data_IF_883985062263
#
_entry.id   IF_883985062263
#
_cell.length_a   1.000
_cell.length_b   1.000
_cell.length_c   1.000
_cell.angle_alpha   90.00
_cell.angle_beta   90.00
_cell.angle_gamma   90.00
#
_symmetry.space_group_name_H-M   'P 1'
#
loop_
_entity.id
_entity.type
_entity.pdbx_description
1 polymer ?
#
# COMPACT_ATOMS: atom_id res chain seq x y z
N UNK A 1 64.85 -26.92 18.59
CA UNK A 1 63.61 -27.29 18.06
C UNK A 1 62.87 -25.84 17.40
N UNK A 2 62.99 -25.49 16.64
CA UNK A 2 62.65 -25.78 15.15
C UNK A 2 60.77 -25.45 15.81
N UNK A 3 60.20 -24.63 15.40
CA UNK A 3 59.18 -24.07 14.79
C UNK A 3 57.36 -24.61 15.28
N UNK A 4 56.57 -24.29 15.50
CA UNK A 4 55.50 -24.74 15.12
C UNK A 4 54.38 -23.22 15.25
N UNK A 5 54.16 -22.40 14.46
CA UNK A 5 53.06 -21.82 14.69
C UNK A 5 52.28 -21.36 13.07
N UNK A 6 51.53 -22.58 12.98
CA UNK A 6 50.74 -22.59 11.70
C UNK A 6 48.99 -22.64 12.07
N UNK A 7 48.41 -21.83 12.05
CA UNK A 7 47.26 -21.22 13.03
C UNK A 7 46.46 -22.38 11.43
N UNK A 8 45.41 -23.42 12.16
CA UNK A 8 44.49 -24.02 10.74
C UNK A 8 43.41 -23.46 11.36
N UNK A 9 42.61 -22.76 10.46
CA UNK A 9 40.44 -23.15 10.25
C UNK A 9 40.35 -22.05 11.35
N UNK A 10 39.34 -21.28 10.73
CA UNK A 10 38.21 -21.23 9.90
C UNK A 10 37.45 -20.24 8.72
N UNK A 11 37.92 -20.16 7.78
CA UNK A 11 37.43 -18.96 6.61
C UNK A 11 36.47 -19.81 5.68
N UNK A 12 35.01 -20.18 6.71
CA UNK A 12 33.75 -20.63 6.13
C UNK A 12 32.77 -19.40 6.28
N UNK A 13 33.00 -18.36 6.25
CA UNK A 13 31.98 -17.55 6.35
C UNK A 13 31.40 -16.74 5.31
N UNK A 14 31.28 -17.49 3.90
CA UNK A 14 30.57 -17.54 2.37
C UNK A 14 29.10 -18.40 2.04
N UNK A 15 28.59 -17.65 1.66
CA UNK A 15 27.48 -17.93 0.89
C UNK A 15 26.17 -18.65 1.35
N UNK A 16 25.71 -18.32 2.60
CA UNK A 16 23.55 -18.28 2.09
C UNK A 16 23.67 -17.36 0.75
N UNK A 17 22.97 -17.47 -0.35
CA UNK A 17 22.57 -16.71 -1.06
C UNK A 17 21.15 -16.15 -0.33
N UNK A 18 21.52 -14.92 0.20
CA UNK A 18 20.81 -13.86 0.35
C UNK A 18 19.54 -13.92 -0.80
N UNK A 19 18.92 -14.70 -1.26
CA UNK A 19 18.21 -14.18 -2.30
C UNK A 19 17.46 -12.70 -2.34
N UNK A 20 18.33 -11.50 -3.43
CA UNK A 20 17.62 -10.64 -3.66
C UNK A 20 16.23 -10.84 -4.10
N UNK A 21 15.06 -10.74 -3.33
CA UNK A 21 13.87 -10.62 -4.11
C UNK A 21 14.12 -9.31 -5.02
N UNK A 22 13.52 -9.90 -6.27
CA UNK A 22 13.59 -8.87 -7.26
C UNK A 22 12.62 -7.45 -6.66
N UNK A 23 13.38 -6.30 -7.14
CA UNK A 23 12.85 -5.71 -6.61
C UNK A 23 11.13 -4.97 -6.94
N UNK A 24 10.46 -5.14 -6.14
CA UNK A 24 8.94 -4.88 -7.07
C UNK A 24 8.46 -3.99 -8.13
N UNK A 25 7.83 -3.93 -8.42
CA UNK A 25 7.76 -3.38 -9.62
C UNK A 25 6.34 -1.94 -8.88
N UNK A 26 6.84 -1.04 -8.78
CA UNK A 26 6.10 -0.14 -7.62
C UNK A 26 5.71 1.14 -8.86
N UNK A 27 6.11 1.34 -10.27
CA UNK A 27 6.33 2.51 -10.99
C UNK A 27 4.62 3.20 -10.91
N UNK A 28 3.92 1.77 -11.34
CA UNK A 28 3.01 1.93 -11.42
C UNK A 28 1.76 2.62 -9.81
N UNK A 29 2.43 2.13 -8.75
CA UNK A 29 1.36 2.73 -7.63
C UNK A 29 1.85 3.59 -6.75
N UNK A 30 3.36 4.18 -7.21
CA UNK A 30 3.87 5.13 -7.11
C UNK A 30 3.23 6.47 -8.09
N UNK A 31 2.82 6.52 -9.41
CA UNK A 31 1.99 7.44 -10.02
C UNK A 31 0.48 8.05 -9.28
N UNK A 32 0.23 6.19 -8.81
CA UNK A 32 -1.29 6.53 -8.41
C UNK A 32 -1.23 7.16 -6.59
N UNK A 33 -0.39 6.92 -6.09
CA UNK A 33 -0.32 7.87 -5.18
C UNK A 33 0.12 9.30 -5.38
N UNK A 34 0.95 9.85 -6.10
CA UNK A 34 0.82 10.98 -6.16
C UNK A 34 -0.07 11.78 -6.79
N UNK A 35 -1.35 11.18 -7.61
CA UNK A 35 -2.81 11.47 -7.99
C UNK A 35 -3.65 11.52 -6.70
N UNK A 36 -3.18 10.44 -5.63
CA UNK A 36 -4.37 10.37 -4.33
C UNK A 36 -3.97 12.26 -3.36
N UNK A 37 -2.85 11.97 -3.26
CA UNK A 37 -2.22 12.88 -2.65
C UNK A 37 -2.86 14.35 -3.77
N UNK A 38 -2.80 14.76 -4.75
CA UNK A 38 -3.41 15.63 -5.03
C UNK A 38 -4.88 15.97 -5.15
N UNK A 39 -5.23 14.95 -4.85
CA UNK A 39 -7.38 14.85 -4.82
C UNK A 39 -7.41 15.57 -3.52
N UNK A 40 -6.55 14.96 -2.36
CA UNK A 40 -6.37 15.09 -1.30
C UNK A 40 -6.52 16.67 -0.91
N UNK A 41 -5.15 17.59 -1.93
CA UNK A 41 -5.65 18.65 -1.44
C UNK A 41 -6.61 20.04 -2.08
N UNK A 42 -6.89 19.09 -3.49
CA UNK A 42 -8.16 19.79 -3.98
C UNK A 42 -9.06 20.04 -3.12
N UNK A 43 -9.77 18.70 -2.48
CA UNK A 43 -10.92 18.60 -1.68
C UNK A 43 -11.18 19.13 -0.28
N UNK A 44 -10.07 20.10 -0.08
CA UNK A 44 -10.42 20.64 1.29
C UNK A 44 -10.84 19.86 2.42
N UNK A 45 -11.53 20.91 3.61
CA UNK A 45 -12.08 20.13 4.84
C UNK A 45 -13.27 19.66 3.80
N UNK A 46 -13.51 18.51 4.46
CA UNK A 46 -14.65 17.24 3.75
C UNK A 46 -15.71 17.36 4.43
N UNK A 47 -16.45 17.50 3.31
CA UNK A 47 -18.11 17.05 3.37
C UNK A 47 -18.03 15.67 2.68
N UNK A 48 -19.22 14.67 3.42
CA UNK A 48 -19.07 13.21 3.01
C UNK A 48 -19.19 13.12 1.35
N UNK A 49 -19.87 13.83 1.21
CA UNK A 49 -19.79 13.42 -0.59
C UNK A 49 -18.31 13.71 -1.29
N UNK A 50 -17.84 14.68 -0.44
CA UNK A 50 -16.18 14.48 -0.86
C UNK A 50 -15.65 13.34 -0.82
N UNK A 51 -15.75 12.97 0.37
CA UNK A 51 -15.28 11.47 0.80
C UNK A 51 -15.56 10.43 0.17
N UNK A 52 -16.51 10.34 -0.17
CA UNK A 52 -17.19 9.27 -1.16
C UNK A 52 -16.77 9.41 -2.77
N UNK A 53 -16.17 11.06 -3.07
CA UNK A 53 -15.59 10.80 -4.84
C UNK A 53 -14.44 9.81 -4.37
N UNK A 54 -13.69 11.00 -3.82
CA UNK A 54 -12.04 11.01 -3.20
C UNK A 54 -12.00 9.12 -3.11
N UNK A 55 -12.51 8.46 -2.31
CA UNK A 55 -12.16 6.94 -1.97
C UNK A 55 -12.56 6.04 -3.43
N UNK A 56 -14.20 6.37 -4.09
CA UNK A 56 -13.90 5.92 -5.79
C UNK A 56 -13.02 6.20 -6.65
N UNK A 57 -12.42 7.72 -6.52
CA UNK A 57 -11.60 7.89 -7.41
C UNK A 57 -9.68 7.19 -6.74
N UNK A 58 -9.68 7.01 -5.69
CA UNK A 58 -8.95 6.24 -5.29
C UNK A 58 -8.73 4.68 -5.49
N UNK A 59 -10.07 4.10 -5.12
CA UNK A 59 -9.93 3.17 -5.82
C UNK A 59 -9.62 2.52 -7.24
N UNK A 60 -10.04 3.53 -8.05
CA UNK A 60 -9.76 3.45 -9.59
C UNK A 60 -8.59 3.83 -9.80
N UNK A 61 -7.32 4.62 -9.29
CA UNK A 61 -6.19 4.43 -9.50
C UNK A 61 -5.57 3.20 -8.99
N UNK A 62 -5.31 3.00 -8.33
CA UNK A 62 -5.82 1.00 -7.76
C UNK A 62 -5.26 0.27 -8.61
N UNK A 63 -7.14 0.47 -9.22
CA UNK A 63 -7.15 -0.78 -9.78
C UNK A 63 -6.42 -0.66 -11.24
N UNK A 64 -6.09 0.70 -12.25
CA UNK A 64 -5.30 1.02 -13.11
C UNK A 64 -3.61 0.65 -12.45
N UNK A 65 -3.52 0.76 -11.47
CA UNK A 65 -2.14 0.28 -11.23
C UNK A 65 -1.80 -0.90 -10.75
N UNK A 66 -2.94 -2.09 -10.37
CA UNK A 66 -2.88 -3.10 -10.23
C UNK A 66 -2.62 -3.96 -12.19
N UNK A 67 -3.46 -2.94 -13.00
CA UNK A 67 -3.17 -3.20 -14.29
C UNK A 67 -1.57 -3.04 -14.59
N UNK A 68 -1.53 -1.99 -14.42
CA UNK A 68 -0.08 -1.42 -15.38
C UNK A 68 1.03 -2.55 -14.71
N UNK A 69 1.03 -2.93 -13.65
CA UNK A 69 2.40 -3.38 -12.95
C UNK A 69 2.25 -5.10 -13.30
N UNK A 70 3.45 -5.39 -13.99
CA UNK A 70 3.79 -7.05 -14.00
C UNK A 70 4.01 -7.82 -12.89
N UNK A 71 3.85 -7.19 -11.62
CA UNK A 71 4.50 -7.73 -10.59
C UNK A 71 3.19 -8.48 -10.01
N UNK A 72 2.80 -10.17 -9.29
CA UNK A 72 1.80 -9.91 -8.95
C UNK A 72 1.56 -9.80 -7.71
N UNK A 73 2.42 -9.60 -6.80
CA UNK A 73 2.40 -9.52 -5.47
C UNK A 73 1.78 -7.47 -5.24
N UNK A 74 2.66 -6.89 -6.11
CA UNK A 74 1.89 -5.39 -6.23
C UNK A 74 0.68 -5.14 -6.83
N UNK A 75 0.55 -6.14 -7.69
CA UNK A 75 -0.82 -6.14 -8.36
C UNK A 75 -2.45 -6.27 -7.58
N UNK A 76 -2.48 -7.82 -6.53
CA UNK A 76 -2.71 -8.73 -5.37
C UNK A 76 -3.49 -7.53 -4.61
N UNK A 77 -2.15 -6.73 -4.55
CA UNK A 77 -2.14 -5.89 -3.19
C UNK A 77 -2.78 -4.41 -3.25
N UNK A 78 -2.76 -3.75 -4.98
CA UNK A 78 -3.58 -2.93 -5.21
C UNK A 78 -5.17 -2.86 -5.37
N UNK A 79 -5.12 -4.42 -5.96
CA UNK A 79 -6.84 -4.72 -5.97
C UNK A 79 -7.41 -4.97 -4.47
N UNK A 80 -6.62 -5.42 -3.17
CA UNK A 80 -6.93 -5.65 -2.23
C UNK A 80 -7.27 -4.19 -1.39
N UNK A 81 -6.80 -2.91 -1.47
CA UNK A 81 -7.07 -1.85 -1.55
C UNK A 81 -7.68 -1.10 -2.09
N UNK A 82 -7.85 -0.97 -3.37
CA UNK A 82 -8.92 -0.37 -4.30
C UNK A 82 -9.97 -1.21 -3.95
N UNK A 83 -10.17 -2.39 -3.54
CA UNK A 83 -11.76 -3.00 -3.09
C UNK A 83 -11.96 -2.67 -1.44
N UNK A 84 -11.18 -1.99 -1.10
CA UNK A 84 -11.54 -1.70 0.53
C UNK A 84 -11.57 0.22 0.28
N UNK A 85 -11.19 0.68 -0.91
CA UNK A 85 -11.30 1.93 -0.75
C UNK A 85 -12.96 2.07 -1.26
N UNK A 86 -13.42 1.01 -2.18
CA UNK A 86 -14.89 1.34 -3.09
C UNK A 86 -15.69 0.97 -1.64
N UNK A 87 -15.34 -0.41 -1.01
CA UNK A 87 -16.11 -0.96 0.27
C UNK A 87 -16.43 0.54 0.96
N UNK A 88 -15.50 1.06 1.62
CA UNK A 88 -15.70 2.15 2.49
C UNK A 88 -16.68 3.68 2.07
N UNK A 89 -16.64 3.77 0.43
CA UNK A 89 -16.82 4.84 -0.28
C UNK A 89 -18.40 4.17 -0.41
N UNK A 90 -18.78 3.04 -0.50
CA UNK A 90 -19.90 2.78 -0.52
C UNK A 90 -20.66 2.61 0.96
N UNK A 91 -19.58 2.32 2.27
CA UNK A 91 -20.68 3.00 3.70
C UNK A 91 -21.11 3.97 3.64
N UNK A 92 -20.24 4.90 3.00
CA UNK A 92 -20.09 6.33 3.32
C UNK A 92 -20.69 6.93 1.92
N UNK A 93 -21.46 6.51 1.29
CA UNK A 93 -22.92 7.09 0.25
C UNK A 93 -24.33 6.28 1.42
N UNK A 94 -24.01 5.04 1.87
CA UNK A 94 -25.28 4.43 1.88
C UNK A 94 -25.75 4.98 3.28
N UNK A 95 -25.11 5.79 4.37
CA UNK A 95 -25.83 6.64 5.04
C UNK A 95 -26.53 7.83 4.67
N UNK A 96 -28.18 7.27 5.23
CA UNK A 96 -29.15 8.25 4.68
C UNK A 96 -29.56 9.36 5.98
N UNK A 97 -29.14 8.59 7.07
CA UNK A 97 -29.60 9.27 8.75
C UNK A 97 -28.60 10.34 9.18
N UNK A 98 -29.15 11.33 10.30
CA UNK A 98 -28.06 11.80 10.68
C UNK A 98 -27.18 11.04 11.66
N UNK A 99 -27.84 10.17 12.52
CA UNK A 99 -26.88 9.13 13.35
C UNK A 99 -26.19 8.34 12.50
N UNK A 100 -26.30 7.80 11.34
CA UNK A 100 -25.38 7.28 10.62
C UNK A 100 -24.29 8.37 10.16
N UNK A 101 -24.69 9.37 10.03
CA UNK A 101 -23.90 10.44 9.45
C UNK A 101 -22.70 10.84 10.38
N UNK A 102 -23.07 10.73 11.89
CA UNK A 102 -22.51 11.08 13.28
C UNK A 102 -21.32 9.79 13.86
N UNK A 103 -22.17 8.53 13.34
CA UNK A 103 -21.80 6.82 13.39
C UNK A 103 -20.45 7.47 12.80
N UNK A 104 -18.68 6.47 13.73
CA UNK A 104 -17.79 6.65 13.30
C UNK A 104 -17.64 5.29 12.66
N UNK A 105 -17.04 5.21 11.23
CA UNK A 105 -16.93 4.77 10.37
C UNK A 105 -16.30 3.07 9.76
N UNK A 106 -16.16 3.08 11.61
CA UNK A 106 -15.00 2.18 12.30
C UNK A 106 -14.42 1.09 11.90
N UNK A 107 -15.23 -0.04 11.34
CA UNK A 107 -14.22 -1.22 10.36
C UNK A 107 -13.88 -1.14 9.25
N UNK A 108 -14.81 -0.52 8.57
CA UNK A 108 -14.61 0.01 7.07
C UNK A 108 -13.29 0.61 6.62
N UNK A 109 -13.59 1.86 7.60
CA UNK A 109 -12.17 2.74 7.75
C UNK A 109 -10.89 1.98 8.03
N UNK A 110 -10.91 1.32 8.85
CA UNK A 110 -9.97 0.56 9.26
C UNK A 110 -9.22 -0.36 8.83
N UNK A 111 -9.89 -1.05 7.56
CA UNK A 111 -9.94 -1.54 6.56
C UNK A 111 -9.39 -1.16 5.15
N UNK A 112 -9.53 0.20 5.15
CA UNK A 112 -9.26 0.87 3.70
C UNK A 112 -7.63 1.39 4.39
N UNK A 113 -7.81 1.48 5.63
CA UNK A 113 -6.16 2.11 6.24
C UNK A 113 -5.26 0.68 6.41
N UNK A 114 -5.66 -0.74 6.49
CA UNK A 114 -4.77 -1.44 7.12
C UNK A 114 -4.60 -2.12 5.37
N UNK A 115 -5.41 -2.28 4.50
CA UNK A 115 -4.97 -2.50 3.12
C UNK A 115 -4.30 -1.57 2.33
N UNK A 116 -4.32 -0.31 2.12
CA UNK A 116 -2.82 0.39 1.99
C UNK A 116 -1.69 0.32 3.12
N UNK A 117 -1.93 0.16 4.17
CA UNK A 117 -0.63 -0.16 4.71
C UNK A 117 0.18 -1.34 4.40
N UNK A 118 -0.47 -2.12 4.21
CA UNK A 118 -0.23 -3.94 3.90
C UNK A 118 0.74 -3.42 1.68
N UNK A 119 -0.34 -2.29 1.56
CA UNK A 119 0.31 -1.93 0.09
C UNK A 119 1.73 -1.58 0.05
N UNK A 120 1.70 -0.84 0.99
CA UNK A 120 3.02 -0.06 1.88
C UNK A 120 4.27 -0.56 1.97
N UNK A 121 3.84 -1.66 2.39
CA UNK A 121 4.57 -2.82 3.06
C UNK A 121 5.24 -3.65 2.08
N UNK A 122 4.63 -3.97 0.59
CA UNK A 122 5.17 -4.23 -0.71
C UNK A 122 6.04 -3.30 -1.62
N UNK A 123 4.99 -1.66 -1.67
CA UNK A 123 5.66 -0.55 -2.32
C UNK A 123 6.04 1.01 -1.18
N UNK A 124 7.52 0.83 -0.83
CA UNK A 124 7.26 1.51 0.07
C UNK A 124 7.07 3.00 -0.25
N UNK A 125 7.02 4.36 0.33
CA UNK A 125 7.08 5.69 -0.09
C UNK A 125 8.30 5.45 -0.69
N UNK A 126 8.84 6.08 -1.60
CA UNK A 126 10.13 6.80 -2.24
C UNK A 126 10.66 7.88 -0.94
N UNK A 127 12.12 7.48 -0.43
CA UNK A 127 12.47 8.63 0.81
C UNK A 127 11.81 8.02 1.80
N UNK A 128 11.06 7.48 2.60
CA UNK A 128 10.98 6.41 3.68
C UNK A 128 12.28 6.02 4.59
#
# INVERSE_FOLDING_TARGET
MRGLLGAFVAGAALLTPVATAEPHDCASVDRARVQIRQLSQENGVAVRQTAVTRNRATAALLRTAAVDTSDPAVRDRALEAAAAAERYANVLAAATSVDGVLEPPGEEMSRAVNTMAALERVCPAPGG
#
